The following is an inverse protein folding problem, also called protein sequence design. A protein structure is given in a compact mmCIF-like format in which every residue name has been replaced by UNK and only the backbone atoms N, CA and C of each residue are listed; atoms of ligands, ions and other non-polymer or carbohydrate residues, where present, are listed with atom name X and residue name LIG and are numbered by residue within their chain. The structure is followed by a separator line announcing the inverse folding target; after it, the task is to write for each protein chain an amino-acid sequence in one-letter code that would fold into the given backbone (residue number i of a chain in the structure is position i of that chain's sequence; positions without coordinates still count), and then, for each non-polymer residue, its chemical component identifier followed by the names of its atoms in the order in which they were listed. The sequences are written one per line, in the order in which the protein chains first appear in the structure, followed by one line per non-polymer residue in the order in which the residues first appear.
data_IF_608177150027
#
_entry.id   IF_608177150027
#
_cell.length_a   1.000
_cell.length_b   1.000
_cell.length_c   1.000
_cell.angle_alpha   90.00
_cell.angle_beta   90.00
_cell.angle_gamma   90.00
#
_symmetry.space_group_name_H-M   'P 1'
#
loop_
_entity.id
_entity.type
_entity.pdbx_description
1 polymer ?
#
# COMPACT_ATOMS: atom_id res chain seq x y z
N UNK A 1 33.19 22.97 -23.69
CA UNK A 1 33.36 23.18 -22.71
C UNK A 1 32.22 22.20 -22.14
N UNK A 2 32.79 20.92 -21.62
CA UNK A 2 31.58 19.86 -20.90
C UNK A 2 30.49 20.85 -19.89
N UNK A 3 28.66 21.24 -21.03
CA UNK A 3 28.05 21.69 -20.13
C UNK A 3 27.59 20.70 -19.17
N UNK A 4 27.62 20.37 -17.82
CA UNK A 4 26.96 19.44 -17.19
C UNK A 4 25.61 19.87 -17.24
N UNK A 5 24.40 18.81 -17.10
CA UNK A 5 22.89 19.17 -16.60
C UNK A 5 23.04 19.42 -14.90
N UNK A 6 22.17 20.73 -15.02
CA UNK A 6 21.46 21.01 -13.57
C UNK A 6 19.98 20.44 -13.53
N UNK A 7 20.13 19.51 -12.63
CA UNK A 7 18.75 19.04 -12.13
C UNK A 7 18.44 20.04 -10.63
N UNK A 8 17.05 20.44 -10.45
CA UNK A 8 16.35 20.76 -10.12
C UNK A 8 14.98 19.65 -9.50
N UNK A 9 15.41 19.67 -8.24
CA UNK A 9 13.38 18.60 -7.49
C UNK A 9 12.37 19.61 -7.70
N UNK A 10 11.42 18.73 -7.98
CA UNK A 10 10.30 18.75 -8.40
C UNK A 10 9.25 18.94 -6.69
N UNK A 11 9.60 18.03 -6.04
CA UNK A 11 9.00 18.00 -4.87
C UNK A 11 9.15 16.46 -4.54
N UNK A 12 8.30 16.21 -3.30
CA UNK A 12 8.07 15.36 -2.91
C UNK A 12 6.68 14.71 -3.57
N UNK A 13 6.61 13.81 -4.56
CA UNK A 13 5.24 13.55 -5.38
C UNK A 13 5.81 11.69 -5.45
N UNK A 14 4.61 10.68 -5.53
CA UNK A 14 4.39 10.12 -5.50
C UNK A 14 4.53 9.53 -6.93
N UNK A 15 4.61 7.87 -8.01
CA UNK A 15 5.07 8.04 -9.19
C UNK A 15 3.71 8.34 -9.93
N UNK A 16 2.37 8.30 -9.33
CA UNK A 16 1.46 8.01 -9.42
C UNK A 16 0.94 9.55 -10.25
N UNK A 17 0.98 10.91 -8.83
CA UNK A 17 1.21 12.37 -9.08
C UNK A 17 2.12 13.10 -10.12
N UNK A 18 3.73 12.12 -10.22
CA UNK A 18 4.84 12.59 -11.27
C UNK A 18 4.31 12.04 -12.64
N UNK A 19 3.76 10.54 -13.16
CA UNK A 19 3.19 10.44 -14.47
C UNK A 19 2.02 11.05 -14.71
N UNK A 20 1.29 11.23 -14.18
CA UNK A 20 -0.47 12.29 -14.47
C UNK A 20 0.01 13.72 -14.58
N UNK A 21 0.99 14.12 -13.94
CA UNK A 21 1.24 15.64 -13.76
C UNK A 21 2.04 16.24 -14.70
N UNK A 22 3.49 15.05 -14.89
CA UNK A 22 4.39 15.58 -15.44
C UNK A 22 5.20 14.49 -16.16
N UNK A 23 3.99 13.62 -16.59
CA UNK A 23 4.55 12.39 -17.89
C UNK A 23 6.41 12.13 -17.60
N UNK A 24 6.63 11.77 -16.39
CA UNK A 24 7.57 10.29 -16.32
C UNK A 24 7.35 9.61 -14.30
N UNK A 25 8.28 8.90 -14.09
CA UNK A 25 8.09 8.32 -13.01
C UNK A 25 9.89 7.61 -12.98
N UNK A 26 9.97 6.93 -11.48
CA UNK A 26 11.11 6.41 -11.74
C UNK A 26 10.98 5.28 -10.27
N UNK A 27 11.20 4.23 -11.02
CA UNK A 27 11.39 2.75 -9.84
C UNK A 27 11.48 2.97 -8.59
N UNK A 28 13.04 4.01 -8.32
CA UNK A 28 13.84 4.09 -7.58
C UNK A 28 13.35 5.73 -6.60
N UNK A 29 11.59 6.39 -6.82
CA UNK A 29 11.92 7.49 -6.61
C UNK A 29 11.56 7.03 -4.66
N UNK A 30 11.71 8.36 -4.06
CA UNK A 30 12.28 7.95 -2.55
C UNK A 30 11.14 8.67 -1.87
N UNK A 31 10.43 9.37 -2.45
CA UNK A 31 8.79 9.47 -2.04
C UNK A 31 7.74 8.95 -2.47
N UNK A 32 8.15 8.02 -3.01
CA UNK A 32 6.57 7.21 -3.31
C UNK A 32 5.92 6.50 -2.12
N UNK A 33 4.70 6.76 -2.17
CA UNK A 33 3.60 6.26 -2.06
C UNK A 33 3.05 4.91 -2.59
N UNK A 34 2.14 3.94 -2.38
CA UNK A 34 1.47 2.77 -3.21
C UNK A 34 -0.55 2.83 -2.49
N UNK A 35 -0.72 3.13 -2.98
CA UNK A 35 -2.32 2.41 -2.19
C UNK A 35 -2.72 1.47 -2.87
N UNK A 36 -3.64 0.46 -2.25
CA UNK A 36 -4.12 -0.56 -2.30
C UNK A 36 -5.46 -0.75 -1.18
N UNK A 37 -6.47 -1.52 -1.67
CA UNK A 37 -7.80 -1.32 -0.92
C UNK A 37 -7.74 -2.68 -0.30
N UNK A 38 -8.83 -2.49 0.89
CA UNK A 38 -8.54 -3.90 1.65
C UNK A 38 -10.26 -3.92 1.91
N UNK A 39 -11.19 -4.92 1.98
CA UNK A 39 -12.47 -5.03 1.96
C UNK A 39 -12.72 -6.33 3.25
N UNK A 40 -13.55 -6.09 3.91
CA UNK A 40 -14.12 -6.91 5.08
C UNK A 40 -15.25 -6.82 4.42
N UNK A 41 -16.30 -8.01 4.85
CA UNK A 41 -17.26 -8.70 4.24
C UNK A 41 -18.63 -7.83 5.00
N UNK A 42 -17.64 -7.48 6.59
CA UNK A 42 -18.63 -6.35 7.40
C UNK A 42 -18.99 -5.29 7.15
N UNK A 43 -18.12 -4.82 5.73
CA UNK A 43 -17.99 -3.18 5.66
C UNK A 43 -18.89 -2.89 4.70
N UNK A 44 -19.37 -1.79 4.20
CA UNK A 44 -20.65 -1.63 3.40
C UNK A 44 -19.72 -1.36 1.72
N UNK A 45 -20.08 -0.29 0.99
CA UNK A 45 -19.83 -0.41 -0.12
C UNK A 45 -18.40 -0.35 -0.52
N UNK A 46 -17.82 0.75 0.60
CA UNK A 46 -17.08 1.50 0.25
C UNK A 46 -15.80 0.31 1.21
N UNK A 47 -14.61 0.28 0.64
CA UNK A 47 -13.52 -0.37 0.89
C UNK A 47 -12.78 0.78 1.79
N UNK A 48 -11.45 0.28 2.59
CA UNK A 48 -10.39 0.75 3.19
C UNK A 48 -9.24 1.07 1.87
N UNK A 49 -8.83 2.17 2.16
CA UNK A 49 -7.57 2.81 1.50
C UNK A 49 -6.84 2.67 1.96
N UNK A 50 -5.69 1.68 2.28
CA UNK A 50 -4.62 1.76 2.72
C UNK A 50 -3.04 2.16 1.75
N UNK A 51 -2.57 3.13 2.73
CA UNK A 51 -1.20 3.10 1.91
C UNK A 51 -0.18 2.66 2.49
N UNK A 52 1.17 1.96 1.53
CA UNK A 52 2.19 1.47 1.82
C UNK A 52 3.30 2.54 1.33
N UNK A 53 3.89 3.21 2.55
CA UNK A 53 4.87 4.28 2.44
C UNK A 53 5.95 4.03 1.75
N UNK A 54 7.00 4.76 1.17
CA UNK A 54 8.38 4.40 0.98
C UNK A 54 9.28 3.15 1.29
N UNK A 55 8.78 3.30 3.21
CA UNK A 55 10.07 2.16 3.51
C UNK A 55 9.05 1.25 3.59
N UNK A 56 7.55 1.31 3.14
CA UNK A 56 6.53 -0.30 3.13
C UNK A 56 5.85 -0.22 4.79
N UNK A 57 5.95 0.70 5.33
CA UNK A 57 5.29 1.04 6.59
C UNK A 57 3.31 0.89 6.16
N UNK A 58 2.81 0.49 7.22
CA UNK A 58 1.56 0.45 6.82
C UNK A 58 0.77 1.41 7.86
N UNK A 59 1.87 1.34 9.14
CA UNK A 59 1.31 1.60 10.64
C UNK A 59 2.04 3.40 10.31
N UNK A 60 1.67 4.00 9.33
CA UNK A 60 1.67 5.47 9.08
C UNK A 60 0.41 6.13 8.97
N UNK A 61 0.40 7.49 9.55
CA UNK A 61 -0.80 8.37 10.01
C UNK A 61 -1.75 8.76 8.77
N UNK A 62 -1.85 7.73 7.32
CA UNK A 62 -2.40 8.03 6.43
C UNK A 62 -3.47 6.75 6.78
N UNK A 63 -3.34 6.02 7.40
CA UNK A 63 -3.72 4.69 7.59
C UNK A 63 -4.45 5.06 8.73
N UNK A 64 -4.70 5.42 10.07
CA UNK A 64 -5.23 5.60 10.83
C UNK A 64 -6.71 5.46 11.06
N UNK A 65 -7.83 6.46 10.10
CA UNK A 65 -8.93 6.39 10.12
C UNK A 65 -9.26 4.81 9.24
N UNK A 66 -8.45 4.24 8.58
CA UNK A 66 -9.01 3.20 7.77
C UNK A 66 -8.43 1.70 8.49
N UNK A 67 -7.52 1.88 9.37
CA UNK A 67 -7.25 0.78 10.26
C UNK A 67 -8.11 0.71 11.18
N UNK A 68 -8.69 1.91 11.72
CA UNK A 68 -10.00 1.72 12.97
C UNK A 68 -11.59 1.06 12.58
N UNK A 69 -11.54 1.48 10.81
CA UNK A 69 -12.73 1.34 10.13
C UNK A 69 -12.29 -0.43 10.04
N UNK A 70 -11.61 -1.43 9.72
CA UNK A 70 -11.14 -2.07 9.80
C UNK A 70 -11.90 -2.94 10.98
N UNK A 71 -11.12 -2.75 11.87
CA UNK A 71 -11.06 -3.29 13.28
C UNK A 71 -12.28 -3.09 13.52
N UNK A 72 -13.04 -1.72 13.61
CA UNK A 72 -14.64 -2.30 13.78
C UNK A 72 -15.44 -3.31 13.14
N UNK A 73 -15.18 -3.36 11.61
CA UNK A 73 -15.91 -4.23 10.67
C UNK A 73 -15.86 -5.63 10.99
N UNK A 74 -14.69 -5.98 11.66
CA UNK A 74 -14.07 -7.08 11.75
C UNK A 74 -14.67 -7.52 13.66
N UNK A 75 -15.18 -6.66 14.19
CA UNK A 75 -15.09 -6.94 15.66
C UNK A 75 -16.48 -7.44 15.49
N UNK A 76 -16.10 -8.62 16.85
CA UNK A 76 -17.92 -9.31 17.38
C UNK A 76 -18.46 -8.62 18.41
N UNK A 77 -19.35 -8.93 18.48
CA UNK A 77 -20.40 -7.84 19.37
C UNK A 77 -19.89 -7.89 20.82
N UNK A 78 -19.60 -9.00 21.39
CA UNK A 78 -18.84 -8.86 22.34
C UNK A 78 -18.09 -8.19 22.58
N UNK A 79 -16.82 -7.53 21.54
CA UNK A 79 -15.65 -6.66 21.80
C UNK A 79 -15.67 -5.42 21.45
N UNK A 80 -17.48 -4.97 20.90
CA UNK A 80 -17.76 -3.72 20.43
C UNK A 80 -18.90 -3.56 21.84
N UNK A 81 -19.03 -4.20 23.00
CA UNK A 81 -19.51 -3.68 24.54
C UNK A 81 -18.21 -3.44 25.34
N UNK A 82 -17.10 -3.97 25.03
CA UNK A 82 -15.86 -4.10 25.84
C UNK A 82 -15.40 -2.78 25.24
N UNK A 83 -15.23 -2.49 24.18
CA UNK A 83 -14.77 -1.39 23.38
C UNK A 83 -14.56 0.39 23.81
N UNK A 84 -13.84 0.63 24.78
CA UNK A 84 -13.74 2.51 24.76
C UNK A 84 -13.77 3.58 23.61
N UNK A 85 -13.63 2.42 22.36
CA UNK A 85 -13.59 4.09 21.46
C UNK A 85 -12.50 4.17 20.61
N UNK A 86 -11.19 4.03 20.58
CA UNK A 86 -10.35 3.76 20.56
C UNK A 86 -8.88 2.89 20.50
N UNK A 87 -8.05 2.76 19.52
CA UNK A 87 -7.07 1.66 19.23
C UNK A 87 -7.77 -0.31 19.00
N UNK A 88 -6.69 -0.74 19.73
CA UNK A 88 -6.97 -1.84 19.51
C UNK A 88 -7.93 -2.92 20.19
N UNK A 89 -8.70 -3.14 19.44
CA UNK A 89 -9.93 -3.76 20.05
C UNK A 89 -10.10 -5.13 20.88
N UNK A 90 -9.03 -5.74 20.41
CA UNK A 90 -8.56 -7.36 20.95
C UNK A 90 -7.41 -8.23 19.93
N UNK A 91 -6.53 -9.16 20.91
CA UNK A 91 -5.62 -9.52 19.66
C UNK A 91 -6.06 -10.20 18.74
N UNK A 92 -7.46 -11.35 18.82
CA UNK A 92 -8.26 -11.59 17.86
C UNK A 92 -8.76 -10.74 16.47
N UNK A 93 -9.14 -9.84 16.74
CA UNK A 93 -9.29 -8.60 15.81
C UNK A 93 -8.19 -8.14 14.84
N UNK A 94 -6.98 -7.73 15.86
CA UNK A 94 -5.65 -7.36 14.97
C UNK A 94 -5.61 -8.63 14.28
N UNK A 95 -5.23 -9.79 14.73
CA UNK A 95 -4.63 -11.16 14.36
C UNK A 95 -5.52 -10.91 12.48
N UNK A 96 -7.42 -11.02 12.98
CA UNK A 96 -7.74 -10.98 11.18
C UNK A 96 -7.57 -9.94 10.56
N UNK A 97 -7.62 -8.79 10.97
CA UNK A 97 -7.50 -7.71 10.74
C UNK A 97 -5.81 -7.37 9.37
N UNK A 98 -4.69 -7.86 10.23
CA UNK A 98 -3.62 -7.97 9.66
C UNK A 98 -3.23 -9.23 8.56
N UNK A 99 -4.09 -10.40 8.69
CA UNK A 99 -4.31 -11.60 8.02
C UNK A 99 -5.04 -10.57 6.37
N UNK A 100 -6.27 -10.02 6.95
CA UNK A 100 -6.95 -9.91 6.07
C UNK A 100 -5.79 -8.33 5.01
N UNK A 101 -5.16 -7.92 5.20
CA UNK A 101 -4.53 -6.60 4.81
C UNK A 101 -3.33 -7.55 3.99
N UNK A 102 -2.72 -8.64 4.74
CA UNK A 102 -1.60 -9.40 3.96
C UNK A 102 -1.88 -9.72 2.81
N UNK A 103 -3.28 -10.37 2.72
CA UNK A 103 -4.04 -11.11 2.24
C UNK A 103 -4.26 -9.94 0.48
N UNK A 104 -4.66 -8.75 0.76
CA UNK A 104 -5.08 -7.67 -0.45
C UNK A 104 -3.80 -6.95 -0.67
N UNK A 105 -2.67 -7.04 -0.23
CA UNK A 105 -1.35 -6.15 -0.23
C UNK A 105 -0.60 -7.43 -0.96
N UNK A 106 -1.01 -8.72 -1.02
CA UNK A 106 -0.02 -9.32 -1.80
C UNK A 106 -0.79 -9.55 -2.78
N UNK A 107 -2.20 -9.68 -3.04
CA UNK A 107 -2.84 -9.25 -4.30
C UNK A 107 -2.59 -8.36 -5.28
N UNK A 108 -2.42 -7.17 -4.96
CA UNK A 108 -2.10 -5.87 -5.23
C UNK A 108 -0.65 -5.73 -5.97
N UNK A 109 0.17 -6.40 -4.94
CA UNK A 109 2.25 -6.82 -5.53
C UNK A 109 1.75 -7.89 -6.79
N UNK A 110 1.05 -8.58 -6.62
CA UNK A 110 0.91 -9.85 -7.80
C UNK A 110 0.55 -9.12 -9.40
N UNK A 111 -0.88 -8.35 -8.95
CA UNK A 111 -1.26 -7.95 -9.97
C UNK A 111 -0.38 -6.34 -10.83
N UNK A 112 0.18 -5.98 -10.16
CA UNK A 112 1.61 -4.52 -10.67
C UNK A 112 2.40 -5.95 -10.98
N UNK A 113 3.00 -7.06 -10.50
CA UNK A 113 4.41 -7.49 -11.52
C UNK A 113 3.65 -8.57 -12.76
N UNK A 114 2.44 -8.59 -12.79
CA UNK A 114 1.84 -9.20 -13.71
C UNK A 114 1.75 -7.92 -14.69
N UNK A 115 0.90 -7.06 -14.61
CA UNK A 115 1.08 -5.57 -15.13
C UNK A 115 2.25 -5.27 -15.75
N UNK A 116 3.80 -5.21 -14.91
CA UNK A 116 4.43 -5.38 -15.65
C UNK A 116 5.03 -6.49 -16.88
N UNK A 117 5.28 -7.59 -16.48
CA UNK A 117 5.15 -8.38 -18.10
C UNK A 117 4.38 -7.80 -18.95
N UNK A 118 3.32 -7.58 -18.86
CA UNK A 118 2.18 -7.41 -19.89
C UNK A 118 2.57 -5.71 -20.79
N UNK A 119 2.92 -4.76 -19.79
CA UNK A 119 3.20 -3.87 -20.36
C UNK A 119 4.32 -3.79 -21.42
N UNK A 120 5.42 -4.34 -21.23
CA UNK A 120 6.94 -4.84 -21.65
C UNK A 120 6.48 -5.22 -23.04
N UNK A 121 5.52 -6.23 -22.62
CA UNK A 121 5.29 -7.05 -24.03
C UNK A 121 5.24 -6.47 -25.09
N UNK A 122 3.78 -5.17 -24.66
CA UNK A 122 3.57 -4.11 -25.47
C UNK A 122 4.76 -3.02 -25.66
N UNK A 123 5.56 -3.06 -25.32
CA UNK A 123 6.86 -1.69 -25.61
C UNK A 123 6.35 -0.46 -24.82
N UNK A 124 5.03 -0.70 -23.67
CA UNK A 124 4.95 0.23 -23.03
C UNK A 124 6.17 0.42 -21.73
N UNK A 125 7.06 1.04 -22.13
CA UNK A 125 8.36 1.49 -20.89
C UNK A 125 7.25 2.26 -20.04
N UNK A 126 6.89 3.68 -20.12
CA UNK A 126 6.19 4.53 -19.15
C UNK A 126 5.55 3.60 -17.81
N UNK A 127 4.45 3.08 -18.70
CA UNK A 127 3.60 1.90 -17.72
C UNK A 127 4.58 1.14 -17.15
N UNK A 128 5.17 0.22 -17.20
CA UNK A 128 6.07 -0.36 -17.11
C UNK A 128 7.52 -0.20 -16.06
N UNK A 129 7.68 1.20 -16.30
CA UNK A 129 8.57 2.09 -15.02
C UNK A 129 7.87 2.13 -13.71
N UNK A 130 6.22 2.71 -13.78
CA UNK A 130 5.25 3.20 -13.05
C UNK A 130 5.19 1.67 -11.99
N UNK A 131 4.59 0.53 -12.69
CA UNK A 131 4.35 -0.98 -12.01
C UNK A 131 5.46 -0.98 -11.30
N UNK A 132 6.74 -1.04 -12.01
CA UNK A 132 8.17 -1.68 -10.94
C UNK A 132 8.01 -0.84 -10.00
N UNK A 133 8.03 0.70 -9.72
CA UNK A 133 7.93 1.05 -8.45
C UNK A 133 6.58 0.61 -7.48
N UNK A 134 5.54 0.51 -8.25
CA UNK A 134 4.68 0.19 -7.11
C UNK A 134 4.92 -1.28 -7.01
N UNK A 135 5.13 -2.29 -7.91
CA UNK A 135 5.63 -3.40 -7.47
C UNK A 135 6.43 -3.37 -6.20
N UNK A 136 7.70 -2.67 -5.97
CA UNK A 136 8.73 -2.51 -5.46
C UNK A 136 8.47 -2.01 -4.00
N UNK A 137 7.36 -1.23 -4.13
CA UNK A 137 6.98 -0.86 -2.54
C UNK A 137 5.73 -1.86 -1.99
N UNK A 138 5.20 -2.16 -2.53
CA UNK A 138 4.14 -2.90 -2.07
C UNK A 138 4.77 -4.30 -1.56
N UNK A 139 6.04 -5.02 -2.14
CA UNK A 139 6.62 -6.25 -1.87
C UNK A 139 7.50 -5.71 -0.12
N UNK A 140 8.36 -4.46 -0.25
CA UNK A 140 8.58 -4.01 0.67
C UNK A 140 7.49 -4.54 1.91
N UNK A 141 6.56 -3.17 1.75
CA UNK A 141 5.52 -3.38 2.89
C UNK A 141 5.06 -5.36 3.32
N UNK A 142 5.01 -6.27 2.64
CA UNK A 142 5.13 -7.52 2.18
C UNK A 142 6.12 -8.06 3.51
N UNK A 143 7.14 -7.73 2.77
CA UNK A 143 8.35 -7.97 3.77
C UNK A 143 8.38 -7.25 5.27
N UNK A 144 7.85 -6.51 5.54
CA UNK A 144 8.05 -5.79 6.71
C UNK A 144 6.79 -6.84 7.32
N UNK A 145 5.67 -7.03 7.25
CA UNK A 145 4.66 -7.86 7.80
C UNK A 145 4.50 -8.97 7.59
N UNK A 146 5.13 -9.61 7.17
CA UNK A 146 5.97 -11.33 7.11
C UNK A 146 7.17 -11.49 8.47
N UNK A 147 8.05 -10.26 8.47
CA UNK A 147 8.68 -10.37 9.65
C UNK A 147 8.29 -9.81 11.08
N UNK A 148 7.08 -9.26 10.76
CA UNK A 148 6.42 -9.01 11.94
C UNK A 148 5.22 -9.41 12.72
N UNK A 149 4.33 -10.31 11.37
CA UNK A 149 3.14 -11.12 11.83
C UNK A 149 3.58 -12.22 10.56
N UNK A 150 4.48 -13.71 10.83
CA UNK A 150 4.88 -14.70 10.08
C UNK A 150 4.09 -15.50 9.87
N UNK A 151 3.10 -15.74 11.00
CA UNK A 151 2.06 -16.75 11.08
C UNK A 151 1.33 -16.14 9.70
N UNK A 152 1.06 -15.29 8.93
CA UNK A 152 0.06 -14.68 8.30
C UNK A 152 0.67 -15.00 6.79
N UNK A 153 1.63 -15.85 6.24
CA UNK A 153 2.27 -16.26 5.25
C UNK A 153 2.97 -17.63 5.44
#
# INVERSE_FOLDING_TARGET
GKGNEVFISYGDFDNIELLSNYGFCSEENASNIETFRVRSIGMGLDPSLLVVDNQGSIDNMFNTMSLDALRLSLAVPSELEEYEGTGKISDRNEEEMYALICGELDEAAYDAKAGIAEAEIRGDMLVATYLKGRHRTLELGLKILRDEYPDFF
#
